data_IF_694551877733
#
_entry.id   IF_694551877733
#
_cell.length_a   1.000
_cell.length_b   1.000
_cell.length_c   1.000
_cell.angle_alpha   90.00
_cell.angle_beta   90.00
_cell.angle_gamma   90.00
#
_symmetry.space_group_name_H-M   'P 1'
#
loop_
_entity.id
_entity.type
_entity.pdbx_description
1 polymer ?
#
# COMPACT_ATOMS: atom_id res chain seq x y z
N UNK A 1 21.73 -2.25 0.37
CA UNK A 1 21.06 -3.39 -0.87
C UNK A 1 19.92 -3.52 -0.97
N UNK A 2 18.97 -3.92 -1.84
CA UNK A 2 17.80 -3.75 -1.30
C UNK A 2 17.34 -5.42 -1.14
N UNK A 3 16.53 -6.02 -0.78
CA UNK A 3 16.34 -7.09 -0.56
C UNK A 3 15.14 -7.42 -0.83
N UNK A 4 15.08 -8.61 -1.57
CA UNK A 4 13.22 -9.18 -1.73
C UNK A 4 12.98 -10.77 -0.70
N UNK A 5 12.31 -10.59 -0.14
CA UNK A 5 11.62 -11.69 0.83
C UNK A 5 10.73 -12.29 -0.11
N UNK A 6 10.82 -14.01 -1.15
CA UNK A 6 10.33 -14.54 -1.40
C UNK A 6 9.04 -15.62 -0.78
N UNK A 7 8.45 -15.66 -0.67
CA UNK A 7 7.31 -16.32 0.43
C UNK A 7 6.31 -17.40 -1.44
N UNK A 8 7.25 -18.65 -1.51
CA UNK A 8 6.62 -19.41 -2.58
C UNK A 8 6.89 -21.31 -1.89
N UNK A 9 5.94 -21.92 -1.89
CA UNK A 9 6.34 -23.16 -1.89
C UNK A 9 6.88 -24.27 -3.12
N UNK A 10 6.76 -23.93 -4.54
CA UNK A 10 7.00 -24.64 -5.27
C UNK A 10 8.59 -24.27 -5.17
N UNK A 11 9.81 -25.47 -5.58
CA UNK A 11 11.17 -25.16 -5.28
C UNK A 11 11.45 -24.54 -6.83
N UNK A 12 10.90 -25.37 -7.63
CA UNK A 12 11.10 -24.63 -9.49
C UNK A 12 11.15 -23.28 -9.29
N UNK A 13 9.62 -22.64 -8.64
CA UNK A 13 9.08 -21.39 -8.88
C UNK A 13 10.43 -20.17 -7.75
N UNK A 14 10.91 -20.76 -6.85
CA UNK A 14 11.56 -20.10 -5.78
C UNK A 14 12.60 -19.92 -6.73
N UNK A 15 13.51 -21.00 -7.40
CA UNK A 15 14.85 -21.39 -8.06
C UNK A 15 14.46 -19.71 -9.47
N UNK A 16 13.37 -19.97 -10.15
CA UNK A 16 12.80 -18.92 -11.50
C UNK A 16 13.33 -17.96 -10.72
N UNK A 17 12.41 -17.61 -8.99
CA UNK A 17 12.70 -16.19 -9.07
C UNK A 17 13.62 -15.81 -8.57
N UNK A 18 14.20 -16.23 -7.60
CA UNK A 18 15.56 -16.18 -7.12
C UNK A 18 16.95 -15.71 -8.38
N UNK A 19 17.02 -16.10 -9.05
CA UNK A 19 17.71 -16.17 -10.32
C UNK A 19 17.11 -14.52 -10.97
N UNK A 20 16.26 -14.48 -11.65
CA UNK A 20 15.13 -13.45 -11.86
C UNK A 20 15.56 -12.26 -11.14
N UNK A 21 15.64 -12.17 -9.75
CA UNK A 21 15.97 -11.12 -8.98
C UNK A 21 17.59 -11.07 -8.60
N UNK A 22 18.36 -12.06 -8.36
CA UNK A 22 19.72 -11.74 -8.18
C UNK A 22 20.21 -11.16 -9.52
N UNK A 23 19.62 -11.35 -10.50
CA UNK A 23 20.59 -10.57 -11.68
C UNK A 23 20.11 -9.69 -11.84
N UNK A 24 18.84 -8.68 -11.17
CA UNK A 24 18.74 -7.83 -11.26
C UNK A 24 19.02 -7.02 -10.29
N UNK A 25 20.53 -7.36 -9.56
CA UNK A 25 21.39 -6.78 -8.10
C UNK A 25 20.39 -6.65 -7.11
N UNK A 26 19.48 -7.47 -6.88
CA UNK A 26 18.40 -7.67 -5.34
C UNK A 26 19.19 -8.54 -4.60
N UNK A 27 19.27 -8.71 -3.23
CA UNK A 27 19.32 -9.42 -2.53
C UNK A 27 18.31 -10.27 -2.42
N UNK A 28 18.15 -11.84 -2.33
CA UNK A 28 16.71 -12.41 -2.24
C UNK A 28 16.82 -13.32 -1.20
N UNK A 29 15.48 -13.58 -0.20
CA UNK A 29 15.59 -14.29 1.08
C UNK A 29 14.39 -15.24 0.62
N UNK A 30 14.64 -16.49 0.95
CA UNK A 30 13.17 -17.31 0.21
C UNK A 30 12.68 -18.07 1.76
N UNK A 31 11.37 -17.98 1.42
CA UNK A 31 10.57 -18.63 2.23
C UNK A 31 9.57 -19.78 1.87
N UNK A 32 9.62 -21.26 2.24
CA UNK A 32 8.48 -21.98 1.68
C UNK A 32 7.31 -22.33 2.09
N UNK A 33 6.91 -21.49 3.79
CA UNK A 33 5.94 -21.63 3.45
C UNK A 33 5.19 -20.41 4.13
N UNK A 34 4.00 -20.25 4.62
CA UNK A 34 3.44 -18.68 5.08
C UNK A 34 4.14 -18.78 6.83
N UNK A 35 4.89 -19.77 7.63
CA UNK A 35 5.03 -19.11 8.40
C UNK A 35 6.27 -19.07 8.49
N UNK A 36 7.54 -19.61 7.78
CA UNK A 36 8.52 -19.19 7.47
C UNK A 36 8.80 -17.78 7.16
N UNK A 37 7.68 -17.61 6.14
CA UNK A 37 8.13 -16.47 5.23
C UNK A 37 7.81 -14.95 6.45
N UNK A 38 6.42 -15.08 7.35
CA UNK A 38 6.67 -14.21 8.10
C UNK A 38 7.43 -14.00 9.22
N UNK A 39 8.18 -14.83 9.66
CA UNK A 39 9.32 -14.91 10.82
C UNK A 39 10.37 -14.40 10.13
N UNK A 40 11.07 -14.58 8.64
CA UNK A 40 12.00 -14.06 8.13
C UNK A 40 11.23 -12.83 7.85
N UNK A 41 10.43 -11.71 7.77
CA UNK A 41 10.00 -11.15 7.42
C UNK A 41 9.99 -10.06 8.81
N UNK A 42 9.80 -10.51 9.96
CA UNK A 42 10.02 -9.86 11.21
C UNK A 42 11.18 -9.92 11.72
N UNK A 43 12.08 -10.72 11.70
CA UNK A 43 14.11 -11.20 11.76
C UNK A 43 14.57 -9.85 10.97
N UNK A 44 14.18 -9.39 9.67
CA UNK A 44 14.59 -8.49 8.67
C UNK A 44 13.76 -8.15 8.06
N UNK A 45 13.41 -7.23 7.86
CA UNK A 45 12.37 -6.61 7.41
C UNK A 45 12.99 -6.05 6.05
N UNK A 46 12.09 -6.88 4.64
CA UNK A 46 13.00 -6.55 3.29
C UNK A 46 12.45 -5.25 3.29
N UNK A 47 12.83 -5.10 1.69
CA UNK A 47 12.25 -3.91 0.55
C UNK A 47 11.09 -4.10 -0.06
N UNK A 48 10.85 -5.46 -0.53
CA UNK A 48 9.51 -6.17 -0.76
C UNK A 48 9.44 -7.51 -0.47
N UNK A 49 8.01 -7.54 -0.61
CA UNK A 49 7.87 -9.74 -0.40
C UNK A 49 7.13 -10.09 -1.41
N UNK A 50 7.47 -10.58 -2.30
CA UNK A 50 6.47 -11.48 -3.14
C UNK A 50 6.11 -12.56 -3.02
N UNK A 51 4.88 -12.87 -2.40
CA UNK A 51 4.32 -13.81 -1.61
C UNK A 51 2.54 -14.69 -2.91
N UNK A 52 3.42 -15.79 -2.78
CA UNK A 52 2.11 -16.87 -3.27
C UNK A 52 1.31 -16.50 -2.48
N UNK A 53 -0.04 -16.70 -2.88
CA UNK A 53 -1.47 -17.28 -2.26
C UNK A 53 -1.45 -18.56 -1.68
N UNK A 54 -1.08 -19.79 -2.41
CA UNK A 54 -1.23 -20.56 -2.15
C UNK A 54 -0.47 -21.25 -0.97
N UNK A 55 0.10 -20.87 -0.32
CA UNK A 55 0.91 -21.75 0.69
C UNK A 55 0.68 -22.62 1.82
N UNK A 56 1.42 -23.50 2.17
CA UNK A 56 1.26 -24.41 3.44
C UNK A 56 1.10 -24.02 4.83
N UNK A 57 0.90 -24.27 5.54
CA UNK A 57 0.52 -24.20 7.15
C UNK A 57 0.19 -22.26 7.46
N UNK A 58 0.46 -21.59 6.44
CA UNK A 58 -0.12 -19.94 7.12
C UNK A 58 -0.66 -19.51 5.22
N UNK A 59 -2.00 -19.53 5.02
CA UNK A 59 -2.01 -18.88 3.74
C UNK A 59 -1.65 -17.46 3.52
N UNK A 60 -1.13 -17.38 2.04
CA UNK A 60 -0.42 -16.08 1.94
C UNK A 60 -1.46 -14.74 2.11
N UNK A 61 -2.88 -14.97 2.18
CA UNK A 61 -3.59 -13.95 2.74
C UNK A 61 -3.44 -13.56 4.08
N UNK A 62 -3.16 -14.39 4.70
CA UNK A 62 -2.71 -14.03 6.23
C UNK A 62 -1.17 -13.62 6.88
N UNK A 63 -0.58 -14.29 5.62
CA UNK A 63 0.92 -13.37 5.40
C UNK A 63 0.99 -12.13 5.39
N UNK A 64 0.27 -12.05 4.44
CA UNK A 64 -0.13 -10.10 3.65
C UNK A 64 -0.49 -9.32 5.02
N UNK A 65 -1.65 -9.84 5.63
CA UNK A 65 -2.55 -9.19 6.63
C UNK A 65 -1.05 -8.66 7.85
N UNK A 66 -0.21 -10.00 7.95
CA UNK A 66 -0.04 -10.11 9.53
C UNK A 66 1.36 -9.33 8.87
N UNK A 67 2.18 -9.13 7.31
CA UNK A 67 3.32 -8.16 7.14
C UNK A 67 2.77 -7.04 6.87
N UNK A 68 1.37 -6.36 6.86
CA UNK A 68 0.81 -5.21 6.26
C UNK A 68 0.63 -4.73 7.90
N UNK A 69 0.77 -5.65 9.12
CA UNK A 69 0.27 -5.04 10.74
C UNK A 69 1.25 -4.72 11.37
N UNK A 70 2.53 -5.46 11.23
CA UNK A 70 3.67 -5.61 11.41
C UNK A 70 4.41 -4.48 10.78
N UNK A 71 4.40 -3.98 9.27
CA UNK A 71 5.52 -3.02 9.02
C UNK A 71 4.61 -2.29 7.60
N UNK A 72 3.41 -1.60 7.81
CA UNK A 72 2.18 -1.23 6.52
C UNK A 72 3.30 -0.57 5.31
N UNK A 73 4.31 0.17 5.56
CA UNK A 73 5.40 0.86 4.62
C UNK A 73 5.73 -0.45 3.46
N UNK A 74 6.14 -1.29 3.93
CA UNK A 74 6.93 -2.76 3.04
C UNK A 74 5.68 -2.88 1.86
N UNK A 75 6.43 -3.05 1.02
CA UNK A 75 5.24 -2.91 -0.09
C UNK A 75 4.89 -4.49 -0.45
N UNK A 76 4.01 -5.26 -0.74
CA UNK A 76 3.82 -6.84 -0.75
C UNK A 76 2.98 -7.03 -2.27
N UNK A 77 3.48 -7.28 -3.40
CA UNK A 77 3.36 -8.09 -4.51
C UNK A 77 3.15 -9.17 -4.68
N UNK A 78 1.78 -9.88 -4.45
CA UNK A 78 1.06 -11.11 -4.72
C UNK A 78 1.25 -11.77 -5.99
N UNK A 79 1.92 -13.25 -5.50
CA UNK A 79 1.20 -13.77 -6.80
C UNK A 79 -0.16 -14.61 -6.65
N UNK A 80 -0.67 -14.15 -7.73
CA UNK A 80 -2.40 -15.61 -7.70
C UNK A 80 -2.20 -16.60 -8.90
N UNK A 81 -2.58 -17.57 -8.60
CA UNK A 81 -3.39 -18.41 -9.33
C UNK A 81 -4.44 -17.89 -10.61
N UNK A 82 -5.31 -17.72 -10.13
CA UNK A 82 -6.64 -17.04 -10.54
C UNK A 82 -6.72 -15.45 -10.87
N UNK A 83 -7.49 -15.50 -11.95
CA UNK A 83 -7.66 -14.62 -12.82
C UNK A 83 -9.20 -13.60 -11.91
N UNK A 84 -9.80 -14.03 -11.02
CA UNK A 84 -10.80 -14.04 -10.45
C UNK A 84 -11.25 -12.58 -9.98
N UNK A 85 -11.96 -11.62 -10.18
CA UNK A 85 -12.07 -9.95 -9.62
C UNK A 85 -12.08 -10.30 -8.75
N UNK A 86 -12.75 -11.19 -7.95
CA UNK A 86 -13.29 -11.32 -6.07
C UNK A 86 -11.87 -11.66 -5.46
N UNK A 87 -10.87 -12.39 -5.70
CA UNK A 87 -9.51 -12.93 -5.75
C UNK A 87 -8.76 -11.12 -5.96
N UNK A 88 -9.10 -10.77 -6.67
CA UNK A 88 -8.28 -9.13 -7.06
C UNK A 88 -8.59 -8.09 -5.72
N UNK A 89 -9.96 -8.23 -5.66
CA UNK A 89 -10.54 -7.01 -4.78
C UNK A 89 -9.91 -7.29 -3.40
N UNK A 90 -10.26 -8.72 -2.86
CA UNK A 90 -9.70 -9.16 -1.55
C UNK A 90 -8.33 -8.95 -1.20
N UNK A 91 -7.53 -9.26 -2.20
CA UNK A 91 -5.90 -8.89 -2.25
C UNK A 91 -5.50 -7.38 -1.72
N UNK A 92 -6.15 -6.72 -2.92
CA UNK A 92 -5.95 -5.13 -2.36
C UNK A 92 -6.56 -5.00 -0.60
N UNK A 93 -7.87 -5.58 -0.41
CA UNK A 93 -8.33 -5.31 0.56
C UNK A 93 -7.49 -5.48 1.89
N UNK A 94 -6.69 -6.73 1.51
CA UNK A 94 -5.69 -7.18 2.50
C UNK A 94 -4.74 -6.18 2.73
N UNK A 95 -4.43 -4.96 1.86
CA UNK A 95 -3.17 -4.00 2.02
C UNK A 95 -2.15 -4.41 0.70
N UNK A 96 -2.52 -5.87 -0.05
CA UNK A 96 -1.31 -5.83 -1.03
C UNK A 96 -1.23 -4.28 -2.07
N UNK A 97 -0.12 -4.23 -1.87
CA UNK A 97 0.42 -3.09 -3.22
C UNK A 97 0.24 -3.75 -4.69
N UNK A 98 0.60 -4.77 -4.92
CA UNK A 98 0.23 -4.77 -6.56
C UNK A 98 0.20 -6.25 -6.65
N UNK A 99 -0.38 -7.20 -7.54
CA UNK A 99 -0.59 -8.37 -7.68
C UNK A 99 -0.21 -8.61 -9.00
N UNK A 100 0.05 -10.18 -9.29
CA UNK A 100 1.02 -10.83 -10.48
C UNK A 100 -0.30 -12.10 -10.98
N UNK A 101 -1.15 -12.11 -12.03
CA UNK A 101 -1.74 -13.71 -11.98
C UNK A 101 -0.56 -14.68 -12.69
N UNK A 102 -0.67 -15.55 -12.33
CA UNK A 102 0.24 -16.97 -13.17
C UNK A 102 -0.40 -17.38 -13.87
N UNK A 103 0.39 -17.57 -15.20
CA UNK A 103 1.28 -17.75 -15.83
C UNK A 103 1.94 -15.86 -15.92
N UNK A 104 3.01 -15.84 -15.81
CA UNK A 104 3.24 -13.99 -15.71
C UNK A 104 4.62 -14.19 -16.65
N UNK A 105 4.99 -12.85 -17.13
CA UNK A 105 6.12 -13.04 -18.00
C UNK A 105 7.03 -12.26 -16.56
N UNK A 106 8.27 -12.72 -16.90
CA UNK A 106 9.50 -12.47 -15.51
C UNK A 106 10.29 -10.88 -15.91
N UNK A 107 9.58 -10.48 -16.54
CA UNK A 107 9.74 -8.75 -17.26
C UNK A 107 8.59 -8.02 -16.47
N UNK A 108 7.60 -8.69 -16.24
CA UNK A 108 6.48 -7.91 -15.90
C UNK A 108 6.70 -8.47 -14.68
N UNK A 109 6.72 -8.74 -14.08
CA UNK A 109 7.01 -9.36 -12.45
C UNK A 109 8.01 -8.54 -11.91
N UNK A 110 9.26 -8.38 -12.62
CA UNK A 110 10.45 -7.81 -12.34
C UNK A 110 10.26 -6.08 -12.60
N UNK A 111 9.28 -5.69 -13.18
CA UNK A 111 9.10 -4.43 -12.99
C UNK A 111 8.21 -3.67 -12.79
N UNK A 112 7.11 -4.43 -11.84
CA UNK A 112 6.22 -4.32 -10.41
C UNK A 112 6.75 -4.19 -9.45
N UNK A 113 8.03 -5.34 -8.72
CA UNK A 113 8.32 -5.32 -8.41
C UNK A 113 9.50 -3.91 -7.67
N UNK A 114 10.03 -4.15 -8.84
CA UNK A 114 11.03 -2.58 -9.21
C UNK A 114 9.88 -1.24 -8.88
N UNK A 115 8.64 -1.47 -9.76
CA UNK A 115 8.26 0.27 -9.19
C UNK A 115 7.25 0.01 -7.49
N UNK A 116 7.17 -1.28 -6.89
CA UNK A 116 6.98 -1.37 -5.68
C UNK A 116 7.76 -1.03 -4.66
N UNK A 117 8.81 -1.07 -4.98
CA UNK A 117 10.17 -0.97 -4.37
C UNK A 117 10.52 0.78 -4.45
N UNK A 118 10.57 1.40 -5.47
CA UNK A 118 10.93 2.65 -5.77
C UNK A 118 9.79 3.60 -5.05
N UNK A 119 8.10 3.12 -5.45
CA UNK A 119 7.35 3.51 -4.43
C UNK A 119 7.41 3.57 -2.19
N UNK A 120 7.89 2.30 -2.18
CA UNK A 120 8.64 2.08 -0.62
C UNK A 120 10.12 3.08 -0.63
N UNK A 121 10.49 3.66 -1.34
CA UNK A 121 12.08 3.96 -1.66
C UNK A 121 11.38 5.71 -1.43
N UNK A 122 10.94 5.99 -2.50
CA UNK A 122 10.42 7.44 -2.88
C UNK A 122 10.13 8.18 -1.56
N UNK A 123 9.44 7.41 -0.96
CA UNK A 123 9.26 7.72 0.73
C UNK A 123 10.18 8.00 1.23
N UNK A 124 11.59 7.23 1.09
CA UNK A 124 12.93 7.36 2.00
C UNK A 124 13.81 8.04 1.21
N UNK A 125 14.14 8.35 -0.28
CA UNK A 125 14.72 9.23 -0.54
C UNK A 125 14.32 10.73 -1.01
N UNK A 126 13.13 10.85 -1.03
CA UNK A 126 12.89 11.83 -0.89
C UNK A 126 12.94 12.74 0.40
N UNK A 127 13.48 12.04 1.34
CA UNK A 127 13.36 12.38 2.97
C UNK A 127 15.59 12.94 2.58
N UNK A 128 16.26 12.43 1.28
CA UNK A 128 17.72 12.40 1.67
C UNK A 128 18.28 13.47 0.51
N UNK A 129 17.40 13.84 -0.54
CA UNK A 129 17.64 15.01 -1.84
C UNK A 129 17.31 16.27 -0.81
N UNK A 130 16.62 16.46 0.42
CA UNK A 130 16.35 18.03 0.52
C UNK A 130 16.39 18.62 2.30
N UNK A 131 18.35 18.21 2.25
CA UNK A 131 19.08 18.79 3.22
C UNK A 131 18.83 20.29 3.06
N UNK A 132 17.96 21.42 2.43
CA UNK A 132 17.88 22.93 2.96
C UNK A 132 16.60 22.84 2.41
N UNK A 133 16.19 23.11 4.02
CA UNK A 133 14.20 23.55 4.14
C UNK A 133 13.79 22.60 3.89
N UNK A 134 13.76 22.33 5.37
CA UNK A 134 12.49 20.99 6.03
C UNK A 134 11.28 22.11 5.72
N UNK A 135 10.39 21.33 4.78
CA UNK A 135 8.86 21.63 5.13
C UNK A 135 8.52 20.20 5.57
N UNK A 136 8.08 20.05 6.28
CA UNK A 136 7.29 18.62 6.56
C UNK A 136 6.21 18.49 5.63
N UNK A 137 5.76 17.97 5.01
CA UNK A 137 4.76 17.54 3.96
C UNK A 137 3.50 16.95 5.21
N UNK A 138 3.19 18.29 5.80
CA UNK A 138 2.66 17.83 7.26
C UNK A 138 0.74 18.11 6.88
N UNK A 139 -0.17 17.11 6.89
CA UNK A 139 -1.47 17.70 6.71
C UNK A 139 -2.14 18.08 8.11
N UNK A 140 -2.88 18.44 8.47
CA UNK A 140 -3.80 18.51 9.72
C UNK A 140 -5.32 19.10 9.75
N UNK A 141 -5.84 18.38 10.49
CA UNK A 141 -7.68 18.67 10.21
C UNK A 141 -8.18 18.52 11.42
N UNK A 142 -9.48 18.86 11.95
CA UNK A 142 -9.81 18.71 13.53
C UNK A 142 -8.34 17.82 14.51
N UNK A 143 -8.97 16.87 14.91
CA UNK A 143 -8.03 15.76 15.37
C UNK A 143 -6.85 15.15 14.84
N UNK A 144 -7.00 15.24 13.66
CA UNK A 144 -6.28 14.62 12.66
C UNK A 144 -4.94 15.17 12.27
N UNK A 145 -3.64 14.80 12.53
CA UNK A 145 -2.66 14.89 12.04
C UNK A 145 -1.26 13.72 10.96
N UNK A 146 -0.81 14.23 9.55
CA UNK A 146 -0.91 13.31 8.84
C UNK A 146 0.74 13.86 8.05
N UNK A 147 1.79 13.32 8.64
CA UNK A 147 3.04 13.80 8.21
C UNK A 147 3.37 12.12 7.04
N UNK A 148 3.39 12.95 5.34
CA UNK A 148 3.36 12.36 4.63
C UNK A 148 4.97 11.93 4.52
N UNK A 149 5.83 12.40 5.06
CA UNK A 149 7.42 12.35 4.88
C UNK A 149 7.75 11.25 5.90
N UNK A 150 7.52 11.24 7.11
CA UNK A 150 7.59 10.64 8.30
C UNK A 150 6.34 8.71 7.93
N UNK A 151 5.45 8.91 6.77
CA UNK A 151 4.70 7.88 6.74
C UNK A 151 3.79 7.71 8.24
N UNK A 152 3.69 8.58 8.72
CA UNK A 152 2.82 8.80 10.33
C UNK A 152 1.52 9.43 10.37
N UNK A 153 0.31 8.77 10.82
CA UNK A 153 -1.01 9.07 10.86
C UNK A 153 -1.45 9.16 12.15
N UNK A 154 -1.91 10.60 12.76
CA UNK A 154 -2.62 10.23 14.12
C UNK A 154 -3.57 10.72 13.76
N UNK A 155 -4.94 10.60 15.18
CA UNK A 155 -6.12 11.50 15.30
C UNK A 155 -6.09 11.28 16.85
N UNK A 156 -6.11 12.58 17.29
CA UNK A 156 -5.50 12.65 18.52
C UNK A 156 -4.60 11.99 19.47
N UNK A 157 -4.57 11.77 20.62
CA UNK A 157 -3.32 10.48 21.04
C UNK A 157 -3.09 9.21 20.32
N UNK A 158 -4.38 8.82 19.00
CA UNK A 158 -3.95 7.31 18.87
C UNK A 158 -2.99 7.30 17.02
N UNK A 159 -2.51 6.55 17.47
CA UNK A 159 -1.84 6.47 15.87
C UNK A 159 -2.33 5.69 15.17
N UNK A 160 -2.47 5.64 13.82
CA UNK A 160 -3.39 5.19 12.84
C UNK A 160 -2.38 4.51 12.03
N UNK A 161 -2.66 2.75 11.87
CA UNK A 161 -1.76 1.77 11.13
C UNK A 161 -2.27 2.21 9.82
N UNK A 162 -1.54 2.82 8.73
CA UNK A 162 -1.97 3.06 7.12
C UNK A 162 -0.81 2.44 6.15
N UNK A 163 -1.63 1.37 5.03
CA UNK A 163 -0.79 0.77 4.14
C UNK A 163 -0.07 2.11 3.18
N UNK A 164 0.94 1.88 2.88
CA UNK A 164 1.46 2.95 1.47
C UNK A 164 0.95 3.14 0.25
N UNK A 165 -1.05 2.60 0.11
CA UNK A 165 -1.58 2.87 -0.87
C UNK A 165 -2.63 3.37 -0.27
N UNK A 166 -2.94 3.46 1.08
CA UNK A 166 -3.57 4.14 1.84
C UNK A 166 -3.08 5.85 1.73
N UNK A 167 -1.91 6.02 2.25
CA UNK A 167 -1.48 6.84 2.31
C UNK A 167 -1.25 7.88 0.93
N UNK A 168 -0.62 7.20 -0.25
CA UNK A 168 -1.00 7.41 -1.40
C UNK A 168 -2.08 7.91 -1.78
N UNK A 169 -3.94 7.56 -1.92
CA UNK A 169 -5.05 7.82 -1.81
C UNK A 169 -4.86 9.08 -1.15
N UNK A 170 -4.56 9.28 -0.17
CA UNK A 170 -4.88 10.01 1.29
C UNK A 170 -3.87 11.38 1.01
N UNK A 171 -2.85 11.77 0.26
CA UNK A 171 -2.10 12.50 0.00
C UNK A 171 -2.54 12.95 -1.59
N UNK A 172 -3.09 12.16 -2.30
CA UNK A 172 -4.22 12.45 -3.23
C UNK A 172 -5.19 13.41 -3.14
N UNK A 173 -6.00 12.89 -2.46
CA UNK A 173 -7.21 13.68 -1.63
C UNK A 173 -6.63 15.40 -1.10
N UNK A 174 -5.73 15.41 0.02
CA UNK A 174 -5.31 16.58 0.91
C UNK A 174 -4.79 17.43 -0.63
N UNK A 175 -3.91 16.67 -1.54
CA UNK A 175 -3.37 17.70 -2.41
C UNK A 175 -5.25 18.57 -3.61
N UNK A 176 -5.96 18.38 -3.46
CA UNK A 176 -7.40 18.81 -4.17
C UNK A 176 -7.96 18.65 -3.44
N UNK A 177 -7.85 19.25 -2.04
CA UNK A 177 -8.94 20.08 -1.16
C UNK A 177 -10.69 20.47 -1.92
N UNK A 178 -11.72 20.00 -1.55
CA UNK A 178 -12.70 20.25 -1.98
C UNK A 178 -13.24 20.20 -3.22
N UNK A 179 -12.17 19.80 -4.30
CA UNK A 179 -12.29 18.78 -5.76
C UNK A 179 -13.07 17.72 -5.85
N UNK A 180 -13.77 17.61 -6.54
CA UNK A 180 -14.62 16.29 -7.00
C UNK A 180 -13.63 15.38 -8.04
N UNK A 181 -13.29 14.37 -7.80
CA UNK A 181 -12.64 13.19 -7.66
C UNK A 181 -13.38 12.26 -8.53
N UNK A 182 -13.30 11.61 -9.57
CA UNK A 182 -13.59 10.76 -10.29
C UNK A 182 -13.23 9.33 -9.66
N UNK A 183 -13.83 8.24 -10.22
CA UNK A 183 -13.21 7.22 -9.31
C UNK A 183 -12.40 6.33 -10.57
N UNK A 184 -12.49 6.84 -11.64
CA UNK A 184 -11.29 6.45 -12.71
C UNK A 184 -10.29 7.84 -12.69
N UNK A 185 -10.10 8.88 -12.22
CA UNK A 185 -9.31 9.46 -11.92
C UNK A 185 -8.04 9.08 -10.83
N UNK A 186 -8.91 9.07 -10.38
CA UNK A 186 -8.37 7.93 -8.80
C UNK A 186 -7.57 6.71 -9.17
N UNK A 187 -8.58 5.80 -9.71
CA UNK A 187 -7.77 4.80 -9.94
C UNK A 187 -6.67 4.82 -11.04
N UNK A 188 -6.66 5.73 -11.31
CA UNK A 188 -5.81 6.22 -12.64
C UNK A 188 -3.78 6.48 -11.71
N UNK A 189 -4.43 7.40 -11.41
CA UNK A 189 -3.24 8.74 -10.98
C UNK A 189 -2.69 8.08 -9.39
N UNK A 190 -3.48 6.95 -8.71
CA UNK A 190 -3.21 6.32 -7.69
C UNK A 190 -2.60 4.57 -7.66
N UNK A 191 -3.51 4.45 -8.39
CA UNK A 191 -2.99 2.86 -8.87
C UNK A 191 -2.00 2.69 -9.86
N UNK A 192 -2.72 3.71 -10.91
CA UNK A 192 -1.76 3.79 -12.88
C UNK A 192 -2.56 2.46 -13.35
N UNK A 193 -2.01 3.12 -14.99
CA UNK A 193 -2.81 2.96 -16.19
C UNK A 193 -3.11 1.94 -16.35
N UNK A 194 -2.68 0.68 -15.87
CA UNK A 194 -2.57 -0.49 -17.09
C UNK A 194 -3.25 -1.81 -16.55
N UNK A 195 -3.67 -1.92 -14.91
CA UNK A 195 -4.27 -2.67 -14.84
C UNK A 195 -5.44 -3.32 -13.00
N UNK A 196 -6.23 -2.32 -13.30
CA UNK A 196 -7.00 -2.48 -12.18
C UNK A 196 -8.02 -2.81 -12.78
N UNK A 197 -9.03 -3.81 -12.21
CA UNK A 197 -10.42 -3.95 -13.11
C UNK A 197 -11.42 -3.34 -12.72
N UNK A 198 -11.82 -2.98 -11.60
CA UNK A 198 -12.87 -1.91 -11.76
C UNK A 198 -12.16 -0.75 -10.76
N UNK A 199 -13.82 0.15 -10.74
CA UNK A 199 -13.56 1.64 -9.62
C UNK A 199 -13.52 1.12 -8.22
N UNK A 200 -14.29 -0.44 -8.22
CA UNK A 200 -14.61 -0.77 -6.94
C UNK A 200 -13.76 -1.12 -5.77
N UNK A 201 -12.11 -1.12 -6.12
CA UNK A 201 -11.16 -0.83 -5.70
C UNK A 201 -10.87 0.42 -5.19
N UNK A 202 -11.42 1.57 -5.63
CA UNK A 202 -10.96 3.28 -5.29
C UNK A 202 -12.64 2.93 -4.05
N UNK A 203 -13.27 2.82 -4.16
CA UNK A 203 -14.52 2.38 -3.01
C UNK A 203 -14.12 1.85 -1.83
N UNK A 204 -13.64 0.80 -1.90
CA UNK A 204 -12.87 0.11 -0.67
C UNK A 204 -11.69 0.79 0.06
N UNK A 205 -11.18 1.44 -0.64
CA UNK A 205 -9.65 2.08 -0.02
C UNK A 205 -10.70 3.14 0.59
N UNK A 206 -11.33 3.70 -0.30
CA UNK A 206 -12.08 5.09 0.46
C UNK A 206 -13.10 4.59 1.65
N UNK A 207 -13.77 3.22 2.10
CA UNK A 207 -14.22 2.85 2.96
C UNK A 207 -13.41 2.90 4.28
N UNK A 208 -12.48 2.24 4.02
CA UNK A 208 -11.15 2.30 4.80
C UNK A 208 -10.07 3.50 5.58
N UNK A 209 -10.15 4.23 4.24
CA UNK A 209 -9.82 5.89 5.06
C UNK A 209 -11.07 6.46 6.15
N UNK A 210 -12.60 6.33 5.72
CA UNK A 210 -13.19 6.54 6.58
C UNK A 210 -13.23 5.83 7.83
N UNK A 211 -12.99 4.45 7.81
CA UNK A 211 -13.43 3.71 9.16
C UNK A 211 -12.01 4.14 10.08
N UNK A 212 -10.89 4.83 9.83
CA UNK A 212 -9.28 5.19 10.31
C UNK A 212 -9.70 6.99 10.57
N UNK A 213 -10.27 7.22 9.50
CA UNK A 213 -10.34 8.94 10.12
C UNK A 213 -11.69 9.96 10.56
N UNK A 214 -12.81 8.84 9.46
CA UNK A 214 -13.83 9.71 10.18
C UNK A 214 -14.74 9.81 11.64
N UNK A 215 -14.89 10.09 11.82
CA UNK A 215 -15.67 10.21 13.61
C UNK A 215 -16.64 9.17 13.61
N UNK A 216 -18.15 9.22 12.16
CA UNK A 216 -18.76 8.26 12.03
C UNK A 216 -18.55 7.59 10.24
N UNK A 217 -17.95 6.76 10.03
CA UNK A 217 -17.73 6.12 8.50
C UNK A 217 -19.01 5.87 8.01
N UNK A 218 -20.40 5.85 8.54
CA UNK A 218 -21.51 5.50 7.60
C UNK A 218 -22.05 7.15 7.40
N UNK A 219 -21.64 8.19 8.06
CA UNK A 219 -21.69 9.32 8.23
C UNK A 219 -20.84 10.11 8.30
N UNK A 220 -20.05 10.33 6.71
CA UNK A 220 -18.86 10.78 6.66
C UNK A 220 -18.34 12.14 6.08
N UNK A 221 -18.04 12.71 7.06
CA UNK A 221 -17.35 14.65 6.84
C UNK A 221 -16.25 14.87 6.28
N UNK A 222 -15.36 14.25 6.12
CA UNK A 222 -14.08 14.61 5.60
C UNK A 222 -14.14 13.52 4.24
N UNK A 223 -14.53 12.38 3.95
CA UNK A 223 -13.98 11.84 2.72
C UNK A 223 -15.46 10.83 1.88
N UNK A 224 -16.20 12.58 1.42
CA UNK A 224 -17.76 12.82 1.00
C UNK A 224 -17.60 11.90 -0.39
N UNK A 225 -19.73 10.98 -0.43
CA UNK A 225 -20.08 10.77 -1.40
C UNK A 225 -20.31 11.21 -2.56
N UNK A 226 -20.02 11.91 -3.65
CA UNK A 226 -20.43 12.29 -4.49
C UNK A 226 -21.10 11.40 -5.96
N UNK A 227 -22.60 11.44 -5.79
CA UNK A 227 -23.19 10.01 -6.01
C UNK A 227 -23.08 10.69 -7.91
N UNK A 228 -22.76 9.67 -8.75
CA UNK A 228 -22.39 9.74 -10.37
C UNK A 228 -21.44 10.09 -10.48
N UNK A 229 -20.52 11.10 -9.63
CA UNK A 229 -19.06 11.84 -9.93
C UNK A 229 -17.98 11.07 -9.22
N UNK A 230 -18.37 10.66 -8.13
CA UNK A 230 -17.19 10.16 -7.05
C UNK A 230 -16.80 10.58 -6.23
N UNK A 231 -15.45 11.09 -5.26
CA UNK A 231 -15.33 11.36 -4.21
C UNK A 231 -14.48 13.14 -4.28
N UNK A 232 -15.53 13.22 -3.17
CA UNK A 232 -14.71 14.69 -2.41
C UNK A 232 -14.15 14.45 -1.23
N UNK A 233 -13.09 15.44 -0.91
CA UNK A 233 -12.06 15.42 0.38
C UNK A 233 -12.50 17.08 0.80
N UNK A 234 -12.93 16.98 2.30
CA UNK A 234 -12.72 18.16 2.96
C UNK A 234 -12.73 18.11 4.22
N UNK A 235 -11.45 19.03 4.29
CA UNK A 235 -10.39 19.34 5.46
C UNK A 235 -11.56 19.38 6.51
N UNK A 236 -11.65 18.96 8.16
CA UNK A 236 -12.39 20.03 8.92
C UNK A 236 -11.94 21.06 9.18
N UNK A 237 -12.48 22.19 10.04
CA UNK A 237 -11.98 23.06 9.93
C UNK A 237 -10.57 22.98 10.63
N UNK A 238 -9.71 23.93 10.20
CA UNK A 238 -8.26 23.91 10.95
C UNK A 238 -8.41 24.45 11.96
N UNK A 239 -8.63 24.18 13.15
CA UNK A 239 -8.59 25.10 14.46
C UNK A 239 -7.31 25.82 14.44
N UNK A 240 -7.12 27.11 13.96
CA UNK A 240 -5.97 27.93 14.51
C UNK A 240 -5.74 27.73 15.63
N UNK A 241 -4.40 27.12 16.10
CA UNK A 241 -3.97 27.93 17.58
C UNK A 241 -4.92 28.85 18.41
N UNK A 242 -5.39 28.54 19.76
CA UNK A 242 -5.95 28.85 20.32
C UNK A 242 -4.66 29.53 20.92
N UNK A 243 -4.14 30.63 20.69
CA UNK A 243 -3.01 31.48 21.77
C UNK A 243 -3.74 31.88 23.00
N UNK A 244 -3.06 31.70 23.94
CA UNK A 244 -3.41 31.28 25.82
C UNK A 244 -2.02 30.90 26.11
#
# INVERSE_FOLDING_TARGET
>A
MDTVLVVEDSRPMQRTLQRLFEADGLNVQIAEDGVAGFESFRRQTPSVVVLDLKLPRMPGKEVCRACKAHAASVPVVVLSANDEVEDKVLLLELGADDYVTKPFSPKELLARVRRAMRRGGQLAEETNTLSSGLQHDIVAFDDVRIDFTGMVATRGSKSLILTAQEFKLLKYFTNSPSRVISREELLNDVWGYQNYPTTRTVDNHVLRLRQKFEPDPANPRYFLTIHGSGYKFVPGDSGQPLEK
#
